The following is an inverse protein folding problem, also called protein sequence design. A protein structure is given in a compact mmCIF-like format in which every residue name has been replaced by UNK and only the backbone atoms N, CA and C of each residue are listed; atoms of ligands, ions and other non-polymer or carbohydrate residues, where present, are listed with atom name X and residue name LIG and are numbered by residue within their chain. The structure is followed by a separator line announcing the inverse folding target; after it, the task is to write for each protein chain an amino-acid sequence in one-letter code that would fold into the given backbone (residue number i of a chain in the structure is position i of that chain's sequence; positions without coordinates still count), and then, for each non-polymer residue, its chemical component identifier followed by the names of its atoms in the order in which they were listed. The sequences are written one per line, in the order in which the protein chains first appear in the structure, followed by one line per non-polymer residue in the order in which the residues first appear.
data_IF_665218219167
#
_entry.id   IF_665218219167
#
_cell.length_a   1.000
_cell.length_b   1.000
_cell.length_c   1.000
_cell.angle_alpha   90.00
_cell.angle_beta   90.00
_cell.angle_gamma   90.00
#
_symmetry.space_group_name_H-M   'P 1'
#
loop_
_entity.id
_entity.type
_entity.pdbx_description
1 polymer ?
#
# COMPACT_ATOMS: atom_id res chain seq x y z
N UNK A 1 12.81 -11.63 -0.70
CA UNK A 1 10.98 -11.81 -1.00
C UNK A 1 10.43 -10.50 -0.05
N UNK A 2 9.64 -9.79 -0.36
CA UNK A 2 8.51 -8.77 0.43
C UNK A 2 7.31 -9.72 0.65
N UNK A 3 6.37 -8.81 1.56
CA UNK A 3 5.07 -8.72 2.07
C UNK A 3 4.71 -7.78 1.06
N UNK A 4 3.66 -7.69 0.49
CA UNK A 4 3.19 -6.62 -0.41
C UNK A 4 1.61 -6.65 -0.47
N UNK A 5 0.97 -5.41 0.50
CA UNK A 5 -0.13 -4.25 0.19
C UNK A 5 -0.33 -3.61 -0.89
N UNK A 6 -1.64 -3.72 -1.14
CA UNK A 6 -2.11 -2.67 -1.98
C UNK A 6 -2.96 -1.78 -1.43
N UNK A 7 -3.24 -0.83 -1.49
CA UNK A 7 -4.19 0.27 -0.70
C UNK A 7 -4.78 1.27 -1.90
N UNK A 8 -6.24 1.50 -2.05
CA UNK A 8 -6.18 2.26 -3.08
C UNK A 8 -7.94 2.42 -2.20
N UNK A 9 -8.61 3.99 -2.84
CA UNK A 9 -9.57 4.55 -2.55
C UNK A 9 -10.92 4.21 -3.81
N UNK A 10 -11.78 4.01 -2.60
CA UNK A 10 -13.55 3.49 -3.73
C UNK A 10 -13.94 2.90 -2.65
N UNK A 11 -15.30 2.35 -3.53
CA UNK A 11 -16.24 1.13 -2.79
C UNK A 11 -15.21 -0.01 -2.96
N UNK A 12 -15.81 -0.64 -1.63
CA UNK A 12 -15.39 -1.96 -0.78
C UNK A 12 -15.87 -2.87 -2.16
N UNK A 13 -14.70 -4.05 -2.51
CA UNK A 13 -15.20 -5.04 -4.07
C UNK A 13 -16.15 -5.94 -2.59
N UNK A 14 -17.07 -6.52 -3.62
CA UNK A 14 -18.02 -7.70 -2.86
C UNK A 14 -17.37 -8.75 -2.56
N UNK A 15 -16.27 -8.93 -3.31
CA UNK A 15 -15.69 -10.64 -3.04
C UNK A 15 -14.23 -10.38 -3.36
N UNK A 16 -13.50 -11.35 -3.01
CA UNK A 16 -11.62 -11.50 -3.23
C UNK A 16 -11.21 -11.23 -4.88
N UNK A 17 -12.38 -11.95 -5.97
CA UNK A 17 -11.89 -12.26 -6.88
C UNK A 17 -12.33 -10.92 -7.32
N UNK A 18 -13.60 -10.11 -7.36
CA UNK A 18 -13.47 -8.53 -7.98
C UNK A 18 -12.01 -7.96 -7.56
N UNK A 19 -12.30 -7.84 -5.98
CA UNK A 19 -11.55 -7.13 -5.40
C UNK A 19 -9.69 -7.19 -6.05
N UNK A 20 -9.52 -8.05 -6.79
CA UNK A 20 -8.24 -8.76 -7.22
C UNK A 20 -8.26 -8.30 -8.68
N UNK A 21 -9.37 -8.23 -9.57
CA UNK A 21 -9.49 -7.39 -10.87
C UNK A 21 -9.41 -6.15 -10.61
N UNK A 22 -9.85 -5.16 -9.89
CA UNK A 22 -9.81 -3.96 -9.62
C UNK A 22 -8.47 -3.65 -9.33
N UNK A 23 -7.48 -4.27 -8.51
CA UNK A 23 -6.59 -4.41 -8.20
C UNK A 23 -5.38 -4.05 -9.85
N UNK A 24 -5.59 -5.70 -10.23
CA UNK A 24 -5.14 -5.31 -11.12
C UNK A 24 -5.29 -4.23 -12.39
N UNK A 25 -6.68 -3.80 -12.53
CA UNK A 25 -6.91 -2.85 -13.59
C UNK A 25 -6.37 -1.50 -13.06
N UNK A 26 -6.51 -1.07 -11.14
CA UNK A 26 -5.48 -0.34 -11.23
C UNK A 26 -3.86 0.16 -11.06
N UNK A 27 -3.68 -1.17 -11.22
CA UNK A 27 -2.05 -1.78 -11.36
C UNK A 27 -1.30 -1.15 -12.70
N UNK A 28 -2.15 -1.73 -13.79
CA UNK A 28 -2.40 -1.55 -15.09
C UNK A 28 -2.30 -0.09 -15.39
N UNK A 29 -2.76 0.92 -15.01
CA UNK A 29 -3.48 2.03 -15.07
C UNK A 29 -2.44 2.86 -14.53
N UNK A 30 -1.83 2.88 -13.30
CA UNK A 30 -1.73 3.51 -12.32
C UNK A 30 0.24 3.76 -12.42
N UNK A 31 0.33 2.12 -11.91
CA UNK A 31 2.11 2.21 -12.02
C UNK A 31 2.48 1.14 -13.08
N UNK A 32 2.14 0.83 -13.80
CA UNK A 32 2.47 0.14 -14.83
C UNK A 32 2.73 1.07 -16.98
N UNK A 33 1.79 2.06 -16.26
CA UNK A 33 1.82 3.39 -17.38
C UNK A 33 2.67 4.29 -17.63
N UNK A 34 2.54 4.80 -19.00
CA UNK A 34 3.60 5.59 -19.62
C UNK A 34 3.95 6.81 -18.61
N UNK A 35 3.03 7.59 -18.05
CA UNK A 35 3.36 8.37 -16.46
C UNK A 35 2.10 8.12 -15.76
N UNK A 36 3.07 8.06 -14.12
CA UNK A 36 2.41 7.82 -13.30
C UNK A 36 1.85 9.50 -12.45
N UNK A 37 0.40 9.18 -12.75
CA UNK A 37 0.15 10.62 -11.98
C UNK A 37 -0.17 10.62 -10.58
N UNK A 38 0.14 11.81 -9.76
CA UNK A 38 0.49 12.06 -8.56
C UNK A 38 -0.26 11.55 -7.48
N UNK A 39 0.64 11.34 -6.55
CA UNK A 39 -1.04 10.37 -5.67
C UNK A 39 -2.05 11.80 -4.73
N UNK A 40 -3.29 10.88 -4.85
CA UNK A 40 -4.21 11.36 -4.18
C UNK A 40 -4.20 12.46 -3.30
N UNK A 41 -4.19 13.29 -2.52
CA UNK A 41 -4.47 13.86 -1.29
C UNK A 41 -4.67 12.77 0.17
N UNK A 42 -5.85 11.51 -0.34
CA UNK A 42 -5.89 11.11 1.04
C UNK A 42 -4.59 9.59 1.01
N UNK A 43 -4.39 9.21 -0.81
CA UNK A 43 -3.16 8.30 -0.60
C UNK A 43 -1.62 8.95 0.10
N UNK A 44 -1.80 10.40 -0.37
CA UNK A 44 -0.42 11.03 0.07
C UNK A 44 -0.91 11.14 2.07
N UNK A 45 -1.94 11.29 2.49
CA UNK A 45 -2.43 11.45 3.83
C UNK A 45 -1.93 10.00 4.27
N UNK A 46 -2.45 8.79 3.72
CA UNK A 46 -2.28 7.60 4.60
C UNK A 46 -0.55 7.17 3.99
N UNK A 47 -0.18 7.73 3.14
CA UNK A 47 1.67 7.72 3.02
C UNK A 47 2.15 8.31 4.15
N UNK A 48 1.77 9.45 4.47
CA UNK A 48 2.39 10.40 6.06
C UNK A 48 2.41 9.40 6.97
N UNK A 49 0.72 9.02 7.46
CA UNK A 49 0.81 8.63 8.77
C UNK A 49 0.86 7.03 8.60
N UNK A 50 1.92 6.22 7.36
CA UNK A 50 2.82 5.20 7.46
C UNK A 50 4.45 5.56 7.93
N UNK A 51 4.76 6.83 7.62
CA UNK A 51 6.05 7.24 7.59
C UNK A 51 6.17 7.62 8.90
N UNK A 52 5.25 8.73 9.48
CA UNK A 52 5.34 8.88 11.19
C UNK A 52 5.51 8.12 11.86
N UNK A 53 5.21 7.04 11.57
CA UNK A 53 5.26 5.34 12.97
C UNK A 53 6.66 4.77 12.57
N UNK A 54 7.08 4.41 11.24
CA UNK A 54 8.22 4.18 10.33
C UNK A 54 9.52 4.64 9.24
N UNK A 55 10.24 5.42 9.60
CA UNK A 55 10.90 6.30 8.95
C UNK A 55 11.02 5.47 7.26
N UNK A 56 10.70 6.43 6.33
CA UNK A 56 11.42 5.79 5.15
C UNK A 56 12.66 4.75 4.79
N UNK A 57 12.63 3.81 4.34
CA UNK A 57 13.89 3.16 3.86
C UNK A 57 15.07 3.32 3.91
N UNK A 58 14.62 4.99 2.47
CA UNK A 58 16.08 5.51 2.31
C UNK A 58 16.54 6.75 3.46
N UNK A 59 15.63 6.57 4.18
CA UNK A 59 16.40 7.43 5.45
C UNK A 59 16.76 7.28 6.81
N UNK A 60 16.77 4.86 6.79
CA UNK A 60 16.72 4.27 7.91
C UNK A 60 18.15 3.77 8.24
N UNK A 61 18.90 4.20 8.82
CA UNK A 61 20.10 3.93 9.24
C UNK A 61 20.35 2.85 10.48
N UNK A 62 18.76 3.20 11.01
CA UNK A 62 18.91 1.79 12.11
C UNK A 62 18.23 0.71 11.95
N UNK A 63 17.44 0.51 10.63
CA UNK A 63 17.43 -0.84 9.83
C UNK A 63 15.75 -1.36 10.69
N UNK A 64 15.23 -0.23 11.27
CA UNK A 64 14.08 -0.30 12.14
C UNK A 64 12.77 -0.17 11.27
N UNK A 65 12.93 0.38 9.97
CA UNK A 65 12.04 0.55 9.09
C UNK A 65 11.39 -0.88 8.28
N UNK A 66 10.08 -1.18 8.51
CA UNK A 66 9.74 -2.59 7.90
C UNK A 66 9.58 -1.79 5.81
N UNK A 67 9.97 -1.44 5.93
CA UNK A 67 9.51 -1.19 4.12
C UNK A 67 10.48 -2.02 3.54
N UNK A 68 10.46 -2.97 2.66
CA UNK A 68 11.55 -3.21 1.76
C UNK A 68 11.85 -2.25 0.14
N UNK A 69 11.22 -1.70 0.41
CA UNK A 69 11.80 -0.63 -0.73
C UNK A 69 11.27 0.79 -0.15
N UNK A 70 12.03 1.64 -0.96
CA UNK A 70 11.46 3.34 -1.12
C UNK A 70 12.04 4.49 -2.00
N UNK A 71 11.75 5.68 -1.93
CA UNK A 71 10.85 6.28 -1.03
C UNK A 71 9.61 5.41 -1.08
N UNK A 72 8.73 5.28 -0.20
CA UNK A 72 7.17 4.98 0.15
C UNK A 72 6.20 5.79 -1.31
N UNK A 73 6.18 6.99 -1.45
CA UNK A 73 5.69 7.84 -2.39
C UNK A 73 6.13 7.17 -3.73
N UNK A 74 7.01 6.70 -3.92
CA UNK A 74 7.39 6.28 -5.52
C UNK A 74 6.33 4.87 -5.79
N UNK A 75 5.81 4.61 -4.80
CA UNK A 75 4.96 3.17 -5.51
C UNK A 75 3.40 3.75 -5.11
N UNK A 76 3.43 5.14 -5.06
CA UNK A 76 2.03 5.68 -5.46
C UNK A 76 1.72 6.42 -6.36
N UNK A 77 0.65 6.41 -7.25
CA UNK A 77 -0.36 6.85 -8.20
C UNK A 77 -1.50 7.09 -8.53
N UNK A 78 -2.38 8.23 -8.90
CA UNK A 78 -3.34 8.60 -8.39
C UNK A 78 -4.08 8.11 -7.33
N UNK A 79 -4.94 6.91 -7.17
CA UNK A 79 -5.81 6.60 -5.75
C UNK A 79 -5.03 5.16 -5.70
N UNK A 80 -3.79 4.95 -5.84
CA UNK A 80 -3.94 4.07 -5.54
C UNK A 80 -2.23 3.75 -4.90
N UNK A 81 -1.81 2.94 -3.87
CA UNK A 81 -0.29 2.82 -3.58
C UNK A 81 -0.14 1.47 -3.43
N UNK A 82 0.79 0.63 -3.87
CA UNK A 82 1.45 -0.68 -3.91
C UNK A 82 2.41 -0.43 -3.11
N UNK A 83 3.03 -1.30 -1.82
CA UNK A 83 4.47 -1.21 -1.58
C UNK A 83 4.61 -2.63 -0.91
N UNK A 84 5.73 -2.97 -0.76
CA UNK A 84 6.82 -3.98 0.30
C UNK A 84 6.75 -3.69 1.54
N UNK A 85 6.87 -5.01 2.17
CA UNK A 85 7.57 -4.77 3.56
C UNK A 85 8.72 -6.24 3.49
N UNK A 86 9.66 -5.85 4.46
CA UNK A 86 10.38 -6.93 4.88
C UNK A 86 9.78 -7.77 5.84
N UNK A 87 9.83 -9.37 5.60
CA UNK A 87 9.00 -10.29 6.04
C UNK A 87 9.06 -10.78 7.36
N UNK A 88 10.33 -10.65 7.75
CA UNK A 88 10.06 -10.21 9.45
C UNK A 88 9.44 -9.41 10.47
N UNK A 89 9.18 -8.07 9.55
CA UNK A 89 8.50 -7.21 10.38
C UNK A 89 6.86 -7.10 9.54
N UNK A 90 6.61 -7.86 8.45
CA UNK A 90 5.60 -7.56 7.80
C UNK A 90 4.02 -8.35 8.64
N UNK A 91 4.17 -9.18 9.84
CA UNK A 91 2.92 -9.51 10.35
C UNK A 91 2.67 -8.22 10.95
N UNK A 92 3.42 -7.38 12.16
CA UNK A 92 3.09 -6.24 12.52
C UNK A 92 2.30 -5.15 11.48
N UNK A 93 3.56 -4.71 10.52
CA UNK A 93 3.30 -3.74 9.47
C UNK A 93 2.18 -4.04 8.81
N UNK A 94 1.76 -4.79 8.29
CA UNK A 94 0.66 -5.36 7.20
C UNK A 94 -0.73 -4.88 8.38
N UNK A 95 -0.46 -5.41 9.71
CA UNK A 95 -1.41 -5.15 10.07
C UNK A 95 -1.76 -3.98 10.73
N UNK A 96 -0.98 -3.56 11.26
CA UNK A 96 -0.96 -2.09 11.47
C UNK A 96 -1.48 -0.80 9.87
N UNK A 97 -0.94 -1.40 8.64
CA UNK A 97 -0.95 -0.63 7.70
C UNK A 97 -2.62 -0.67 6.84
N UNK A 98 -3.21 -2.47 7.28
CA UNK A 98 -4.35 -2.44 7.00
C UNK A 98 -5.39 -2.12 7.53
N UNK A 99 -5.09 -1.56 9.62
CA UNK A 99 -6.32 -1.43 10.26
C UNK A 99 -6.15 0.58 10.04
N UNK A 100 -5.04 1.00 9.30
CA UNK A 100 -4.97 2.67 9.19
C UNK A 100 -5.67 2.89 7.88
N UNK A 101 -5.66 1.78 6.99
CA UNK A 101 -6.65 2.45 5.58
C UNK A 101 -8.01 2.02 5.86
N UNK A 102 -8.27 0.89 6.85
CA UNK A 102 -9.32 1.11 7.11
C UNK A 102 -10.31 2.20 8.10
N UNK A 103 -10.05 2.59 8.38
CA UNK A 103 -9.77 3.93 9.60
C UNK A 103 -9.97 5.34 8.81
N UNK A 104 -9.00 5.15 7.66
CA UNK A 104 -9.31 6.75 6.34
C UNK A 104 -10.33 5.59 5.27
N UNK A 105 -11.17 4.62 5.07
CA UNK A 105 -12.06 4.55 4.31
C UNK A 105 -11.78 4.27 3.32
N UNK A 106 -9.98 3.49 3.26
CA UNK A 106 -9.25 2.94 1.86
C UNK A 106 -9.36 1.67 1.86
N UNK A 107 -9.60 0.93 0.83
CA UNK A 107 -9.34 -0.12 0.68
C UNK A 107 -8.06 -1.10 0.87
N UNK A 108 -7.78 -1.70 1.61
CA UNK A 108 -6.78 -2.93 2.00
C UNK A 108 -6.40 -4.08 1.53
N UNK A 109 -5.73 -4.86 -0.01
CA UNK A 109 -5.68 -5.30 -0.46
C UNK A 109 -4.59 -6.50 0.16
N UNK A 110 -4.43 -7.44 0.01
CA UNK A 110 -3.17 -8.78 0.67
C UNK A 110 -2.92 -8.82 -0.69
N UNK A 111 -1.70 -8.74 -1.57
CA UNK A 111 -1.53 -9.04 -2.61
C UNK A 111 -0.98 -10.67 -2.37
N UNK A 112 -0.62 -11.48 -1.47
CA UNK A 112 0.19 -13.11 -0.77
C UNK A 112 -1.21 -13.59 -0.90
N UNK A 113 -2.08 -13.31 -0.07
CA UNK A 113 -3.58 -13.89 0.49
C UNK A 113 -4.56 -13.72 -0.81
N UNK A 114 -4.32 -12.96 -1.69
CA UNK A 114 -5.20 -12.60 -2.32
C UNK A 114 -6.62 -12.32 -1.82
N UNK A 115 -6.52 -11.40 -1.14
CA UNK A 115 -8.05 -11.05 -0.14
C UNK A 115 -7.75 -9.55 0.55
N UNK A 116 -9.05 -9.13 0.68
CA UNK A 116 -9.32 -7.54 1.60
C UNK A 116 -8.80 -8.28 2.71
N UNK A 117 -8.25 -7.14 3.66
CA UNK A 117 -7.58 -7.11 5.24
C UNK A 117 -8.92 -6.38 6.31
N UNK A 118 -9.37 -5.58 5.46
CA UNK A 118 -10.56 -4.93 6.30
C UNK A 118 -12.05 -4.90 5.37
#
# INVERSE_FOLDING_TARGET
MSYDLAVWEGDRPPDAKTARRFFSDLYDRYLDGEAGEPASELIAAYITALLERWCDITEDDEETSPWSVGPLIDGASGPLIYFGMNWSMAEEASAYAAALADSMGLICFDVQQGQLRS
#
